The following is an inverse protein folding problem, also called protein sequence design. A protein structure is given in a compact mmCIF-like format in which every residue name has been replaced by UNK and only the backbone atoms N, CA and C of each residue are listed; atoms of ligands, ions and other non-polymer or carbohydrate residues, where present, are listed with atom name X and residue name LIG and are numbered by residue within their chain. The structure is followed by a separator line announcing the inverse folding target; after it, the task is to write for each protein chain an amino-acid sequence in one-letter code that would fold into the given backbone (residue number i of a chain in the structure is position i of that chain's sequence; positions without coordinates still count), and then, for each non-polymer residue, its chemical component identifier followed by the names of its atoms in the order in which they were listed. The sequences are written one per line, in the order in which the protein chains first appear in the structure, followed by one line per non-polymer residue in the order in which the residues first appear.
data_IF_171532920734
#
_entry.id   IF_171532920734
#
_cell.length_a   1.000
_cell.length_b   1.000
_cell.length_c   1.000
_cell.angle_alpha   90.00
_cell.angle_beta   90.00
_cell.angle_gamma   90.00
#
_symmetry.space_group_name_H-M   'P 1'
#
loop_
_entity.id
_entity.type
_entity.pdbx_description
1 polymer ?
#
# COMPACT_ATOMS: atom_id res chain seq x y z
N UNK A 1 -20.76 7.11 47.33
CA UNK A 1 -20.56 8.89 46.97
C UNK A 1 -19.60 9.73 47.54
N UNK A 2 -19.44 9.44 48.44
CA UNK A 2 -18.38 10.40 49.43
C UNK A 2 -16.76 10.28 48.54
N UNK A 3 -16.23 8.76 47.86
CA UNK A 3 -15.11 8.34 47.31
C UNK A 3 -15.05 8.76 46.12
N UNK A 4 -16.40 8.83 45.04
CA UNK A 4 -16.51 9.42 44.00
C UNK A 4 -15.74 10.64 43.61
N UNK A 5 -16.33 11.14 44.72
CA UNK A 5 -16.18 12.68 44.27
C UNK A 5 -14.37 13.23 45.07
N UNK A 6 -14.33 12.75 46.07
CA UNK A 6 -12.87 12.73 46.33
C UNK A 6 -11.47 12.26 45.22
N UNK A 7 -11.95 11.21 44.50
CA UNK A 7 -11.16 10.86 43.06
C UNK A 7 -11.11 11.57 41.94
N UNK A 8 -12.40 12.41 41.97
CA UNK A 8 -12.63 13.11 40.66
C UNK A 8 -12.11 15.16 41.21
N UNK A 9 -12.15 15.09 42.54
CA UNK A 9 -11.20 16.67 42.88
C UNK A 9 -9.79 16.15 42.79
N UNK A 10 -9.00 14.86 43.14
CA UNK A 10 -8.05 14.56 43.21
C UNK A 10 -7.48 14.41 41.32
N UNK A 11 -7.97 14.11 40.58
CA UNK A 11 -8.13 14.11 39.38
C UNK A 11 -7.58 15.37 38.43
N UNK A 12 -8.75 15.71 38.86
CA UNK A 12 -8.95 17.60 38.34
C UNK A 12 -7.63 18.32 39.13
N UNK A 13 -7.09 18.13 40.50
CA UNK A 13 -6.26 19.25 40.49
C UNK A 13 -4.81 18.83 39.64
N UNK A 14 -4.36 17.50 39.66
CA UNK A 14 -3.31 16.98 38.85
C UNK A 14 -3.41 17.95 37.45
N UNK A 15 -4.74 17.51 36.84
CA UNK A 15 -4.59 18.09 35.43
C UNK A 15 -4.45 19.63 35.28
N UNK A 16 -4.69 20.08 36.51
CA UNK A 16 -4.43 21.48 36.74
C UNK A 16 -2.86 21.85 36.40
N UNK A 17 -2.16 21.05 37.44
CA UNK A 17 -0.74 21.26 37.71
C UNK A 17 -0.06 20.66 36.13
N UNK A 18 -0.30 19.93 35.79
CA UNK A 18 0.13 19.36 34.29
C UNK A 18 0.29 20.48 33.46
N UNK A 19 -1.10 21.04 33.33
CA UNK A 19 -1.31 22.00 32.57
C UNK A 19 -0.41 23.61 32.85
N UNK A 20 0.22 23.79 34.16
CA UNK A 20 0.41 24.77 34.40
C UNK A 20 2.41 24.39 34.55
N UNK A 21 2.88 23.37 34.38
CA UNK A 21 4.57 23.20 33.97
C UNK A 21 4.50 23.58 32.42
N UNK A 22 3.45 22.75 31.62
CA UNK A 22 3.78 23.04 30.13
C UNK A 22 3.77 24.37 29.43
N UNK A 23 3.75 25.45 30.51
CA UNK A 23 3.37 26.65 30.10
C UNK A 23 5.07 27.62 28.94
N UNK A 24 4.60 27.99 27.81
CA UNK A 24 6.32 28.27 27.40
C UNK A 24 6.28 29.56 27.99
N UNK A 25 7.62 29.69 28.74
CA UNK A 25 8.23 31.22 29.08
C UNK A 25 8.53 32.10 28.00
N UNK A 26 7.85 32.67 27.55
CA UNK A 26 8.36 34.24 26.88
C UNK A 26 9.72 34.19 26.65
N UNK A 27 10.86 34.09 25.76
CA UNK A 27 11.75 34.82 25.56
C UNK A 27 11.92 36.21 25.37
N UNK A 28 12.36 36.98 26.27
CA UNK A 28 12.43 38.24 25.41
C UNK A 28 14.16 38.56 25.04
N UNK A 29 14.11 38.42 23.67
CA UNK A 29 15.43 38.85 23.27
C UNK A 29 15.27 39.78 22.81
N UNK A 30 15.76 40.96 23.66
CA UNK A 30 15.96 42.21 22.55
C UNK A 30 17.29 42.02 21.69
N UNK A 31 17.14 43.06 20.61
CA UNK A 31 17.94 42.92 19.24
C UNK A 31 19.25 44.18 19.95
N UNK A 32 20.30 43.21 20.16
CA UNK A 32 21.38 44.24 20.01
C UNK A 32 22.20 45.10 19.07
N UNK A 33 22.59 46.71 19.16
CA UNK A 33 22.39 47.71 18.10
C UNK A 33 23.73 46.62 17.10
N UNK A 34 24.22 46.73 15.73
CA UNK A 34 24.83 46.14 15.06
C UNK A 34 25.62 47.30 14.82
N UNK A 35 27.35 47.07 14.87
CA UNK A 35 28.10 47.97 14.93
C UNK A 35 28.10 48.78 13.17
N UNK A 36 28.29 50.59 13.01
CA UNK A 36 28.74 50.70 11.52
C UNK A 36 29.85 51.33 11.74
N UNK A 37 30.53 50.59 10.44
CA UNK A 37 32.38 51.63 10.19
C UNK A 37 32.20 51.73 9.12
N UNK A 38 32.79 53.11 9.40
CA UNK A 38 33.11 53.78 8.43
C UNK A 38 34.13 53.54 7.59
N UNK A 39 33.87 52.78 6.46
CA UNK A 39 35.80 53.01 5.53
C UNK A 39 35.87 54.03 4.73
N UNK A 40 36.82 54.78 4.82
CA UNK A 40 37.33 55.58 3.87
C UNK A 40 37.99 54.94 2.22
N UNK A 41 37.16 55.93 1.09
CA UNK A 41 37.36 55.72 -0.19
C UNK A 41 39.25 55.67 -0.60
N UNK A 42 39.38 54.12 -0.95
CA UNK A 42 39.91 53.70 -1.67
C UNK A 42 39.78 53.30 -2.67
N UNK A 43 39.86 53.98 -4.02
CA UNK A 43 39.98 53.59 -5.34
C UNK A 43 40.22 52.32 -5.95
N UNK A 44 39.45 50.95 -6.09
CA UNK A 44 40.49 50.19 -6.45
C UNK A 44 40.02 49.72 -8.06
N UNK A 45 41.49 49.65 -8.46
CA UNK A 45 41.73 48.93 -9.79
C UNK A 45 40.69 47.90 -10.24
N UNK A 46 40.61 47.37 -11.57
CA UNK A 46 39.25 46.97 -11.82
C UNK A 46 39.61 44.97 -11.88
N UNK A 47 39.57 44.43 -10.62
CA UNK A 47 39.69 43.23 -10.66
C UNK A 47 38.86 42.71 -11.58
N UNK A 48 39.11 41.26 -12.22
CA UNK A 48 38.08 40.97 -12.94
C UNK A 48 37.40 40.25 -12.43
N UNK A 49 36.06 39.99 -12.65
CA UNK A 49 34.82 39.23 -13.00
C UNK A 49 34.80 38.04 -12.35
N UNK A 50 34.57 36.65 -11.16
CA UNK A 50 34.86 36.06 -11.04
C UNK A 50 33.39 35.78 -11.63
N UNK A 51 33.19 34.67 -12.69
CA UNK A 51 31.72 34.17 -12.63
C UNK A 51 31.86 33.37 -11.93
N UNK A 52 30.19 33.16 -11.02
CA UNK A 52 29.99 32.71 -10.18
C UNK A 52 29.85 31.27 -11.05
N UNK A 53 30.20 30.52 -9.94
CA UNK A 53 29.61 28.96 -10.14
C UNK A 53 28.54 28.53 -9.98
N UNK A 54 27.85 27.98 -11.15
CA UNK A 54 26.51 27.10 -10.91
C UNK A 54 26.62 26.95 -9.76
N UNK A 55 25.63 27.11 -8.86
CA UNK A 55 24.36 26.28 -7.95
C UNK A 55 24.65 24.98 -8.42
N UNK A 56 24.57 24.20 -7.73
CA UNK A 56 24.11 22.51 -8.41
C UNK A 56 22.75 22.82 -8.62
N UNK A 57 22.18 23.15 -9.61
CA UNK A 57 20.46 22.44 -9.78
C UNK A 57 20.37 20.92 -8.62
N UNK A 58 19.29 20.78 -8.19
CA UNK A 58 19.26 20.13 -7.48
C UNK A 58 18.91 18.68 -8.83
N UNK A 59 19.66 17.54 -8.49
CA UNK A 59 19.68 16.46 -9.75
C UNK A 59 17.61 16.53 -9.40
N UNK A 60 17.41 16.57 -10.71
CA UNK A 60 15.82 15.69 -10.74
C UNK A 60 15.93 14.32 -10.32
N UNK A 61 16.00 13.90 -9.13
CA UNK A 61 15.88 12.37 -8.68
C UNK A 61 14.47 11.76 -10.01
N UNK A 62 15.16 11.31 -11.07
CA UNK A 62 14.01 10.23 -11.83
C UNK A 62 13.19 9.74 -10.94
N UNK A 63 11.96 10.43 -11.12
CA UNK A 63 10.67 9.52 -10.53
C UNK A 63 10.58 8.05 -10.94
N UNK A 64 10.88 7.28 -10.34
CA UNK A 64 10.84 5.50 -10.29
C UNK A 64 9.53 5.79 -11.16
N UNK A 65 9.93 4.85 -12.14
CA UNK A 65 8.89 4.42 -12.74
C UNK A 65 7.81 3.62 -12.67
N UNK A 66 6.65 4.30 -12.10
CA UNK A 66 5.34 3.65 -11.32
C UNK A 66 5.04 2.49 -12.40
N UNK A 67 4.89 1.07 -12.25
CA UNK A 67 4.62 0.28 -13.26
C UNK A 67 3.11 0.03 -13.61
N UNK A 68 2.80 -0.07 -15.22
CA UNK A 68 1.41 -0.39 -15.47
C UNK A 68 0.35 -0.50 -14.64
N UNK A 69 -0.82 0.13 -14.53
CA UNK A 69 -1.57 -0.59 -14.16
C UNK A 69 -2.04 -2.35 -14.32
N UNK A 70 -2.29 -1.96 -15.60
CA UNK A 70 -2.37 -3.91 -16.32
C UNK A 70 -1.22 -4.24 -15.85
N UNK A 71 -0.22 -4.30 -15.21
CA UNK A 71 0.90 -5.40 -15.01
C UNK A 71 0.72 -5.73 -13.05
N UNK A 72 -0.57 -4.67 -12.41
CA UNK A 72 -0.63 -5.41 -11.16
C UNK A 72 -0.86 -6.56 -11.07
N UNK A 73 -0.52 -6.91 -9.44
CA UNK A 73 -0.47 -8.71 -9.41
C UNK A 73 -1.18 -8.78 -8.27
N UNK A 74 -1.74 -10.06 -8.35
CA UNK A 74 -2.55 -10.52 -7.22
C UNK A 74 -2.48 -12.12 -7.00
N UNK A 75 -2.33 -11.98 -6.11
CA UNK A 75 -1.62 -13.82 -5.16
C UNK A 75 -2.73 -13.22 -4.18
N UNK A 76 -3.08 -15.06 -4.13
CA UNK A 76 -3.97 -15.62 -3.14
C UNK A 76 -3.61 -16.89 -2.56
N UNK A 77 -3.17 -17.66 -1.60
CA UNK A 77 -2.69 -18.46 -1.12
C UNK A 77 -3.95 -19.42 -0.21
N UNK A 78 -4.27 -21.05 -0.58
CA UNK A 78 -5.04 -21.54 0.14
C UNK A 78 -4.75 -22.62 0.56
N UNK A 79 -5.06 -23.44 1.52
CA UNK A 79 -5.00 -24.76 2.21
C UNK A 79 -5.01 -25.75 1.04
N UNK A 80 -5.19 -25.84 -0.10
CA UNK A 80 -5.23 -26.72 -1.10
C UNK A 80 -4.72 -26.09 -2.19
N UNK A 81 -4.92 -25.04 -3.00
CA UNK A 81 -3.99 -25.05 -4.32
C UNK A 81 -3.60 -22.93 -3.70
N UNK A 82 -3.03 -22.48 -4.26
CA UNK A 82 -2.82 -21.09 -4.61
C UNK A 82 -2.87 -20.75 -6.22
N UNK A 83 -3.60 -18.87 -6.06
CA UNK A 83 -3.82 -18.80 -7.06
C UNK A 83 -3.12 -17.57 -7.72
N UNK A 84 -2.75 -17.17 -8.50
CA UNK A 84 -2.51 -15.54 -9.14
C UNK A 84 -2.87 -15.36 -10.21
N UNK A 85 -2.40 -13.98 -10.08
CA UNK A 85 -3.31 -13.29 -11.37
C UNK A 85 -2.38 -12.06 -11.79
N UNK A 86 -2.05 -11.29 -12.95
CA UNK A 86 -1.89 -10.09 -14.14
C UNK A 86 -3.24 -9.71 -14.17
N UNK A 87 -2.99 -8.36 -13.57
CA UNK A 87 -4.62 -7.56 -14.12
C UNK A 87 -4.81 -7.48 -15.16
N UNK A 88 -4.17 -7.64 -16.20
CA UNK A 88 -4.76 -6.73 -17.50
C UNK A 88 -4.92 -5.70 -17.44
N UNK A 89 -5.90 -5.09 -19.01
CA UNK A 89 -6.49 -3.72 -19.06
C UNK A 89 -7.33 -3.86 -20.49
N UNK A 90 -8.31 -3.20 -19.68
CA UNK A 90 -9.54 -3.53 -20.75
C UNK A 90 -9.51 -3.22 -21.84
N UNK A 91 -10.07 -4.16 -23.20
CA UNK A 91 -9.45 -3.44 -24.62
C UNK A 91 -8.00 -3.36 -24.89
N UNK A 92 -7.50 -3.76 -24.01
CA UNK A 92 -5.71 -3.24 -24.43
C UNK A 92 -5.10 -4.79 -24.02
N UNK A 93 -5.02 -4.83 -22.90
CA UNK A 93 -3.79 -6.13 -22.02
C UNK A 93 -4.41 -7.36 -21.63
N UNK A 94 -4.24 -8.40 -22.39
CA UNK A 94 -4.80 -9.78 -22.16
C UNK A 94 -4.48 -9.96 -20.43
N UNK A 95 -5.48 -9.93 -19.59
CA UNK A 95 -5.57 -10.29 -18.00
C UNK A 95 -5.01 -11.96 -17.81
N UNK A 96 -3.84 -12.85 -17.31
CA UNK A 96 -3.66 -13.40 -16.82
C UNK A 96 -3.80 -14.57 -15.35
N UNK A 97 -4.92 -15.21 -14.77
CA UNK A 97 -4.95 -15.97 -14.12
C UNK A 97 -4.49 -17.45 -14.10
N UNK A 98 -3.87 -17.44 -13.22
CA UNK A 98 -3.47 -19.22 -12.88
C UNK A 98 -3.31 -19.58 -11.69
N UNK A 99 -3.05 -21.10 -11.36
CA UNK A 99 -3.71 -22.26 -10.13
C UNK A 99 -2.54 -22.71 -10.16
N UNK A 100 -1.95 -22.86 -8.80
CA UNK A 100 -1.06 -23.78 -8.71
C UNK A 100 -1.40 -24.66 -7.59
N UNK A 101 -1.10 -26.37 -7.59
CA UNK A 101 -1.12 -26.90 -6.66
C UNK A 101 0.04 -27.91 -5.46
N UNK A 102 0.79 -27.40 -6.03
CA UNK A 102 2.20 -27.42 -5.35
C UNK A 102 3.08 -26.59 -4.86
N UNK A 103 2.02 -25.66 -4.20
CA UNK A 103 2.45 -24.79 -3.91
C UNK A 103 3.49 -23.60 -4.75
N UNK A 104 2.86 -23.11 -5.51
CA UNK A 104 3.79 -22.48 -6.53
C UNK A 104 4.78 -22.81 -7.31
N UNK A 105 5.39 -24.12 -7.63
CA UNK A 105 6.15 -24.53 -8.22
C UNK A 105 5.85 -24.67 -9.76
N UNK A 106 4.69 -24.76 -10.11
CA UNK A 106 3.93 -24.83 -11.29
C UNK A 106 2.55 -24.45 -10.98
N UNK A 107 2.01 -23.68 -12.33
CA UNK A 107 1.51 -22.83 -12.93
C UNK A 107 0.61 -23.43 -13.71
N UNK A 108 -1.09 -23.62 -13.80
CA UNK A 108 -1.72 -23.58 -14.90
C UNK A 108 -2.58 -22.32 -15.67
N UNK A 109 -2.77 -21.77 -16.29
CA UNK A 109 -3.77 -21.40 -17.04
C UNK A 109 -5.51 -21.25 -16.96
N UNK A 110 -5.87 -20.87 -16.47
CA UNK A 110 -6.98 -20.92 -15.87
C UNK A 110 -7.80 -19.70 -16.42
N UNK A 111 -7.28 -19.08 -17.06
CA UNK A 111 -7.84 -17.33 -17.51
C UNK A 111 -9.38 -18.16 -18.25
N UNK A 112 -10.73 -16.94 -17.73
CA UNK A 112 -12.00 -17.81 -18.27
C UNK A 112 -12.46 -17.09 -19.50
N UNK A 113 -11.33 -17.05 -20.63
CA UNK A 113 -11.28 -16.19 -21.49
C UNK A 113 -12.73 -16.55 -22.76
N UNK A 114 -13.21 -17.80 -22.17
CA UNK A 114 -14.73 -17.94 -22.80
C UNK A 114 -15.91 -16.85 -22.11
N UNK A 115 -15.78 -16.52 -21.13
CA UNK A 115 -15.96 -15.58 -20.91
C UNK A 115 -15.64 -13.80 -20.90
N UNK A 116 -15.00 -13.89 -21.31
CA UNK A 116 -14.12 -12.68 -22.05
C UNK A 116 -13.93 -11.64 -20.56
N UNK A 117 -12.56 -12.57 -20.26
CA UNK A 117 -12.29 -11.45 -18.85
C UNK A 117 -11.60 -10.90 -19.31
N UNK A 118 -10.90 -9.18 -18.85
CA UNK A 118 -10.17 -8.31 -19.89
C UNK A 118 -9.53 -7.52 -18.46
N UNK A 119 -10.14 -7.50 -17.71
CA UNK A 119 -9.06 -6.73 -16.55
C UNK A 119 -9.70 -7.33 -15.08
N UNK A 120 -8.72 -7.41 -14.20
CA UNK A 120 -9.06 -7.92 -13.12
C UNK A 120 -9.05 -7.39 -11.96
N UNK A 121 -9.69 -6.69 -10.63
CA UNK A 121 -9.71 -5.73 -9.52
C UNK A 121 -8.89 -6.34 -9.21
N UNK A 122 -9.26 -7.91 -8.18
CA UNK A 122 -9.28 -8.82 -6.88
C UNK A 122 -9.58 -10.14 -7.23
N UNK A 123 -8.67 -10.90 -6.42
CA UNK A 123 -8.50 -12.10 -6.54
C UNK A 123 -8.21 -13.03 -5.29
N UNK A 124 -8.98 -13.68 -4.82
CA UNK A 124 -9.40 -14.60 -3.78
C UNK A 124 -9.60 -15.86 -3.53
N UNK A 125 -9.04 -16.51 -2.58
CA UNK A 125 -9.55 -17.90 -2.14
C UNK A 125 -10.44 -17.58 -1.22
N UNK A 126 -11.53 -18.59 -1.32
CA UNK A 126 -12.70 -18.78 0.19
C UNK A 126 -13.21 -20.22 0.38
N UNK A 127 -12.46 -21.17 -0.83
CA UNK A 127 -12.35 -22.20 0.44
C UNK A 127 -10.97 -22.94 -0.57
N UNK A 128 -10.79 -23.96 0.20
CA UNK A 128 -9.48 -25.26 0.29
C UNK A 128 -8.71 -24.65 -1.74
N UNK A 129 -9.63 -25.19 -2.49
CA UNK A 129 -9.22 -24.92 -3.37
C UNK A 129 -10.03 -24.39 -4.66
N UNK A 130 -10.87 -23.47 -3.98
CA UNK A 130 -11.83 -22.51 -4.68
C UNK A 130 -11.64 -21.18 -5.02
N UNK A 131 -11.49 -20.20 -6.03
CA UNK A 131 -11.54 -19.39 -5.89
C UNK A 131 -12.44 -18.17 -6.13
N UNK A 132 -12.63 -16.93 -6.12
CA UNK A 132 -13.46 -15.50 -6.81
C UNK A 132 -12.38 -14.43 -7.22
N UNK A 133 -12.83 -13.86 -7.97
CA UNK A 133 -12.38 -12.28 -8.76
C UNK A 133 -13.72 -11.57 -9.02
N UNK A 134 -13.02 -10.26 -8.82
CA UNK A 134 -13.65 -9.01 -9.66
C UNK A 134 -13.03 -9.00 -10.70
N UNK A 135 -13.13 -8.73 -11.55
CA UNK A 135 -12.94 -8.61 -13.42
C UNK A 135 -14.06 -8.03 -14.08
N UNK A 136 -13.77 -6.73 -14.71
CA UNK A 136 -13.83 -6.31 -16.04
C UNK A 136 -14.40 -7.48 -17.01
N UNK A 137 -15.36 -7.43 -17.78
CA UNK A 137 -15.89 -9.07 -18.80
C UNK A 137 -16.53 -8.12 -19.82
N UNK A 138 -16.48 -9.06 -21.02
CA UNK A 138 -16.58 -8.52 -22.15
C UNK A 138 -16.28 -7.14 -22.73
N UNK A 139 -16.73 -6.87 -24.17
CA UNK A 139 -16.39 -5.60 -24.60
C UNK A 139 -16.64 -4.15 -24.32
N UNK A 140 -17.47 -3.89 -23.18
CA UNK A 140 -17.99 -3.02 -22.47
C UNK A 140 -17.25 -3.04 -21.16
N UNK A 141 -16.11 -3.78 -20.69
CA UNK A 141 -15.50 -3.75 -19.46
C UNK A 141 -16.51 -3.99 -18.39
N UNK A 142 -17.77 -4.34 -18.46
CA UNK A 142 -18.66 -4.46 -17.35
C UNK A 142 -17.80 -5.11 -16.41
N UNK A 143 -17.91 -4.76 -15.08
CA UNK A 143 -17.55 -5.42 -13.91
C UNK A 143 -17.88 -6.09 -13.41
N UNK A 144 -18.05 -7.41 -12.60
CA UNK A 144 -18.59 -8.63 -12.83
C UNK A 144 -18.05 -9.30 -11.45
N UNK A 145 -18.34 -10.26 -10.21
CA UNK A 145 -17.88 -11.11 -9.24
C UNK A 145 -17.97 -12.30 -9.93
N UNK A 146 -17.14 -12.85 -10.35
CA UNK A 146 -16.80 -14.42 -10.66
C UNK A 146 -16.26 -15.33 -9.75
N UNK A 147 -17.00 -16.60 -9.74
CA UNK A 147 -16.68 -17.67 -9.00
C UNK A 147 -16.29 -18.47 -9.27
N UNK A 148 -15.40 -19.69 -8.77
CA UNK A 148 -14.95 -21.01 -9.55
C UNK A 148 -15.17 -22.66 -8.53
N UNK A 149 -16.26 -23.18 -8.59
CA UNK A 149 -16.25 -24.66 -7.67
C UNK A 149 -15.27 -25.75 -8.81
N UNK A 150 -14.94 -25.17 -9.74
CA UNK A 150 -14.33 -26.54 -11.09
C UNK A 150 -12.94 -25.70 -10.91
N UNK A 151 -12.31 -25.55 -9.90
CA UNK A 151 -10.60 -25.07 -10.56
C UNK A 151 -10.23 -24.54 -11.15
N UNK A 152 -10.70 -23.81 -11.50
CA UNK A 152 -10.43 -22.62 -12.56
C UNK A 152 -10.86 -22.70 -13.88
N UNK A 153 -11.94 -24.01 -14.05
CA UNK A 153 -12.06 -24.82 -15.73
C UNK A 153 -13.45 -24.16 -16.13
N UNK A 154 -14.41 -23.62 -14.92
CA UNK A 154 -15.56 -22.80 -15.22
C UNK A 154 -15.75 -21.97 -14.26
N UNK A 155 -15.86 -20.46 -14.32
CA UNK A 155 -16.17 -19.79 -13.41
C UNK A 155 -17.87 -19.02 -13.88
N UNK A 156 -18.58 -18.50 -12.87
CA UNK A 156 -20.15 -18.19 -12.72
C UNK A 156 -20.01 -16.71 -12.39
N UNK A 157 -21.07 -15.69 -12.75
CA UNK A 157 -21.74 -14.54 -12.29
C UNK A 157 -22.51 -14.59 -11.29
N UNK A 158 -21.98 -13.82 -10.28
CA UNK A 158 -22.95 -13.73 -8.68
C UNK A 158 -22.74 -12.15 -8.10
N UNK A 159 -23.68 -11.67 -8.89
CA UNK A 159 -23.90 -10.39 -8.86
C UNK A 159 -23.79 -10.09 -7.62
N UNK A 160 -24.73 -10.65 -6.55
CA UNK A 160 -24.52 -10.86 -4.55
C UNK A 160 -23.01 -10.66 -4.28
N UNK A 161 -21.86 -11.37 -4.72
CA UNK A 161 -20.90 -11.28 -3.99
C UNK A 161 -20.53 -9.93 -4.49
N UNK A 162 -20.62 -9.36 -5.71
CA UNK A 162 -19.80 -8.01 -6.27
C UNK A 162 -20.33 -6.73 -5.49
N UNK A 163 -21.43 -6.77 -4.92
CA UNK A 163 -21.96 -6.33 -3.77
C UNK A 163 -21.40 -6.09 -2.54
N UNK A 164 -20.92 -7.16 -2.31
CA UNK A 164 -20.07 -7.90 -1.05
C UNK A 164 -18.86 -7.30 -0.93
N UNK A 165 -18.40 -6.96 -1.65
CA UNK A 165 -17.00 -6.92 -2.18
C UNK A 165 -16.33 -5.47 -2.18
N UNK A 166 -14.76 -5.75 -1.74
CA UNK A 166 -14.32 -4.44 -1.23
C UNK A 166 -13.21 -4.90 -3.13
N UNK A 167 -13.17 -3.44 -3.68
CA UNK A 167 -11.98 -3.66 -5.00
C UNK A 167 -11.80 -1.90 -5.68
N UNK A 168 -11.08 -1.81 -5.92
CA UNK A 168 -10.52 -0.18 -6.78
C UNK A 168 -11.48 -0.82 -8.17
N UNK A 169 -11.56 0.19 -8.54
CA UNK A 169 -12.67 0.67 -10.01
C UNK A 169 -11.87 0.48 -10.74
N UNK A 170 -11.79 -0.50 -11.62
CA UNK A 170 -11.10 -0.60 -12.85
C UNK A 170 -11.00 0.38 -13.69
N UNK A 171 -12.24 1.17 -14.23
CA UNK A 171 -12.14 2.24 -14.72
C UNK A 171 -11.58 3.95 -14.02
N UNK A 172 -11.46 3.78 -12.77
CA UNK A 172 -10.89 4.49 -11.60
C UNK A 172 -10.08 4.22 -10.40
N UNK A 173 -9.00 4.17 -11.09
CA UNK A 173 -7.70 3.88 -9.53
C UNK A 173 -8.17 5.03 -7.99
N UNK A 174 -8.75 6.17 -8.76
CA UNK A 174 -8.88 6.80 -7.05
C UNK A 174 -9.92 6.34 -6.54
N UNK A 175 -10.42 5.27 -6.85
CA UNK A 175 -12.08 4.95 -5.78
C UNK A 175 -12.04 3.72 -5.60
N UNK A 176 -12.52 3.69 -4.73
CA UNK A 176 -12.32 2.29 -4.31
C UNK A 176 -14.37 1.85 -3.83
N UNK A 177 -14.48 0.97 -4.07
CA UNK A 177 -16.00 0.33 -3.69
C UNK A 177 -15.59 -0.80 -3.06
N UNK A 178 -16.83 -0.36 -1.91
CA UNK A 178 -17.40 -1.29 -0.65
C UNK A 178 -18.76 -1.63 -0.57
N UNK A 179 -19.14 -2.40 -0.05
CA UNK A 179 -20.48 -2.81 0.27
C UNK A 179 -21.63 -1.61 1.06
N UNK A 180 -20.26 -0.90 1.56
CA UNK A 180 -21.63 0.44 2.06
C UNK A 180 -21.10 1.97 1.47
N UNK A 181 -20.48 2.10 0.13
CA UNK A 181 -20.91 2.41 -1.02
C UNK A 181 -19.11 2.86 -1.30
N UNK A 182 -18.83 4.28 -1.96
CA UNK A 182 -17.68 4.46 -2.42
C UNK A 182 -16.83 5.28 -1.81
N UNK A 183 -15.32 5.32 -1.40
CA UNK A 183 -14.86 5.80 -0.72
C UNK A 183 -13.37 6.26 -1.73
N UNK A 184 -13.06 7.49 -1.70
CA UNK A 184 -11.65 8.24 -2.05
C UNK A 184 -10.37 7.25 -1.69
N UNK A 185 -9.79 6.96 -2.30
CA UNK A 185 -8.48 6.20 -2.47
C UNK A 185 -7.25 7.30 -1.97
N UNK A 186 -6.39 7.70 -1.56
CA UNK A 186 -5.53 8.51 -1.14
C UNK A 186 -4.80 9.36 -1.66
N UNK A 187 -4.70 8.55 -3.31
CA UNK A 187 -4.17 9.15 -4.76
C UNK A 187 -4.75 8.65 -5.93
N UNK A 188 -4.72 8.97 -7.28
CA UNK A 188 -4.78 8.36 -8.29
C UNK A 188 -4.88 7.12 -9.15
N UNK A 189 -3.38 6.58 -8.09
CA UNK A 189 -3.41 5.27 -8.85
C UNK A 189 -2.90 4.12 -7.54
N UNK A 190 -4.44 4.19 -7.00
CA UNK A 190 -4.20 3.30 -5.92
C UNK A 190 -4.11 1.67 -6.20
N UNK A 191 -3.61 0.88 -5.81
CA UNK A 191 -3.28 -0.39 -5.63
C UNK A 191 -2.84 -1.26 -4.59
N UNK A 192 -3.16 -2.82 -4.77
CA UNK A 192 -3.22 -3.79 -3.99
C UNK A 192 -4.04 -3.93 -2.22
N UNK A 193 -5.22 -3.46 -3.20
CA UNK A 193 -6.37 -3.55 -2.30
C UNK A 193 -6.66 -4.66 -1.70
N UNK A 194 -6.91 -4.91 -0.46
CA UNK A 194 -6.93 -6.21 0.41
C UNK A 194 -8.02 -5.53 1.56
N UNK A 195 -8.90 -6.89 2.06
CA UNK A 195 -10.09 -6.30 2.85
C UNK A 195 -10.31 -7.87 3.86
N UNK A 196 -10.42 -7.88 4.90
CA UNK A 196 -10.56 -8.76 6.14
C UNK A 196 -10.92 -8.62 7.35
N UNK A 197 -11.53 -8.75 7.87
CA UNK A 197 -12.18 -9.23 9.45
C UNK A 197 -12.75 -7.45 9.24
N UNK A 198 -12.80 -6.84 9.16
CA UNK A 198 -13.12 -5.35 8.45
C UNK A 198 -12.21 -4.36 8.71
N UNK A 199 -10.95 -5.14 8.61
CA UNK A 199 -9.54 -4.08 7.59
C UNK A 199 -9.93 -3.94 6.88
N UNK A 200 -9.09 -2.91 5.56
CA UNK A 200 -9.02 -2.58 5.02
C UNK A 200 -8.37 -1.45 4.40
N UNK A 201 -6.91 -2.21 3.31
CA UNK A 201 -5.74 -1.65 3.32
C UNK A 201 -5.32 -1.48 1.82
N UNK A 202 -4.84 -0.58 1.22
CA UNK A 202 -4.18 -0.11 -0.15
C UNK A 202 -2.66 -0.06 -0.06
N UNK A 203 -1.91 -0.17 -0.96
CA UNK A 203 -0.38 0.98 -1.54
C UNK A 203 -1.39 1.72 -2.21
N UNK A 204 -0.54 3.62 -1.82
CA UNK A 204 -0.34 4.41 -2.79
C UNK A 204 0.42 5.39 -2.45
N UNK A 205 0.96 5.78 -3.78
CA UNK A 205 2.23 6.32 -3.69
C UNK A 205 3.41 6.11 -3.27
N UNK A 206 3.38 4.41 -2.87
CA UNK A 206 4.48 3.85 -2.31
C UNK A 206 4.41 3.59 -0.99
N UNK A 207 3.28 4.16 -0.49
CA UNK A 207 3.04 4.11 0.97
C UNK A 207 2.22 3.17 0.99
N UNK A 208 1.62 2.18 2.42
CA UNK A 208 0.75 1.33 2.90
C UNK A 208 -0.28 2.22 3.53
N UNK A 209 -1.54 2.02 3.44
CA UNK A 209 -2.73 2.82 4.06
C UNK A 209 -3.48 2.48 4.27
N UNK A 210 -3.96 2.48 6.12
CA UNK A 210 -5.31 1.75 6.08
C UNK A 210 -6.18 2.61 6.56
N UNK A 211 -7.64 2.17 6.30
CA UNK A 211 -8.65 2.78 6.35
C UNK A 211 -9.47 2.61 7.88
N UNK A 212 -9.68 4.26 8.42
CA UNK A 212 -10.66 3.54 9.85
C UNK A 212 -11.66 3.67 10.24
N UNK A 213 -12.47 3.47 9.20
CA UNK A 213 -13.82 4.23 8.73
C UNK A 213 -14.63 5.51 8.18
N UNK A 214 -12.98 6.31 8.30
CA UNK A 214 -13.50 7.71 8.06
C UNK A 214 -12.38 8.66 6.98
N UNK A 215 -11.05 7.97 7.70
CA UNK A 215 -10.42 8.43 7.16
C UNK A 215 -9.11 7.41 6.81
N UNK A 216 -8.01 7.37 5.86
CA UNK A 216 -7.11 7.05 5.54
C UNK A 216 -5.92 6.98 6.51
N UNK A 217 -5.10 6.32 7.18
CA UNK A 217 -3.85 6.30 7.99
C UNK A 217 -2.33 5.77 6.87
N UNK A 218 -1.75 6.79 7.41
CA UNK A 218 -0.41 5.46 6.45
C UNK A 218 0.21 5.05 7.30
N UNK A 219 0.70 3.88 7.13
CA UNK A 219 1.59 2.86 7.70
C UNK A 219 3.11 3.73 8.01
N UNK A 220 3.95 3.41 8.66
CA UNK A 220 5.36 4.03 8.96
C UNK A 220 6.08 2.93 7.83
N UNK A 221 5.76 2.75 6.44
CA UNK A 221 6.56 2.08 5.52
C UNK A 221 6.76 2.55 4.41
N UNK A 222 7.68 2.74 3.45
CA UNK A 222 7.69 3.76 2.19
C UNK A 222 8.83 2.63 1.13
N UNK A 223 8.40 2.67 0.19
CA UNK A 223 9.05 1.98 -1.09
C UNK A 223 7.84 0.68 -1.18
N UNK A 224 6.96 0.34 -0.52
CA UNK A 224 5.87 -0.39 -0.38
C UNK A 224 5.06 -0.56 -1.83
N UNK A 225 5.53 -2.42 -2.38
CA UNK A 225 5.00 -2.15 -3.36
C UNK A 225 3.82 -3.24 -3.37
N UNK A 226 3.66 -4.06 -2.26
CA UNK A 226 2.24 -4.72 -2.00
C UNK A 226 2.39 -4.97 -0.74
N UNK A 227 0.80 -4.98 -0.25
CA UNK A 227 0.17 -5.91 0.69
C UNK A 227 -0.69 -6.67 0.89
N UNK A 228 -0.67 -7.13 1.79
CA UNK A 228 -2.26 -8.62 2.75
C UNK A 228 -2.25 -7.97 4.08
N UNK A 229 -3.28 -8.44 4.05
CA UNK A 229 -4.13 -8.25 5.63
C UNK A 229 -4.54 -10.14 6.13
N UNK A 230 -4.40 -10.12 7.19
CA UNK A 230 -4.48 -11.12 8.20
C UNK A 230 -5.20 -10.91 9.43
N UNK A 231 -5.97 -11.23 9.58
CA UNK A 231 -7.10 -10.86 10.67
C UNK A 231 -7.32 -9.30 10.64
N UNK A 232 -6.46 -8.54 12.18
CA UNK A 232 -6.22 -7.47 12.07
C UNK A 232 -5.05 -6.81 11.77
N UNK A 233 -3.82 -7.68 11.50
CA UNK A 233 -2.43 -7.24 10.87
C UNK A 233 -2.56 -6.67 9.62
N UNK A 234 -1.21 -5.80 9.02
CA UNK A 234 -1.50 -5.53 7.73
C UNK A 234 0.34 -5.94 7.32
N UNK A 235 -0.04 -7.02 6.33
CA UNK A 235 1.65 -7.33 6.41
C UNK A 235 2.12 -6.83 4.89
N UNK A 236 3.37 -5.76 4.78
CA UNK A 236 3.92 -4.85 3.69
C UNK A 236 5.17 -5.55 3.58
N UNK A 237 5.04 -5.54 2.02
CA UNK A 237 6.54 -6.00 1.06
C UNK A 237 7.00 -4.28 0.47
N UNK A 238 8.04 -4.63 0.96
CA UNK A 238 8.65 -3.07 0.77
C UNK A 238 10.07 -2.43 0.28
N UNK A 239 10.93 -1.81 -0.37
CA UNK A 239 12.11 -1.85 -0.72
C UNK A 239 12.86 -1.07 0.68
N UNK A 240 13.90 -2.27 1.16
CA UNK A 240 14.59 -1.58 2.34
C UNK A 240 16.16 -1.96 2.45
N UNK A 241 16.99 -1.36 1.20
CA UNK A 241 17.85 -1.58 0.82
C UNK A 241 19.14 -1.91 1.76
N UNK A 242 18.84 -0.84 2.77
CA UNK A 242 19.84 -1.32 4.14
C UNK A 242 19.80 -2.19 5.00
N UNK A 243 18.64 -2.65 4.65
CA UNK A 243 18.45 -4.49 6.02
C UNK A 243 17.94 -5.13 5.01
N UNK A 244 17.95 -5.44 3.62
CA UNK A 244 17.59 -6.80 2.87
C UNK A 244 17.82 -6.30 1.33
N UNK A 245 18.96 -7.25 1.05
CA UNK A 245 19.24 -6.98 -0.91
C UNK A 245 18.17 -7.42 -1.52
N UNK A 246 16.83 -7.28 -1.06
CA UNK A 246 15.70 -7.27 -2.16
C UNK A 246 14.36 -7.12 -1.56
N UNK A 247 13.28 -7.71 -1.78
CA UNK A 247 12.20 -6.91 -0.98
C UNK A 247 12.05 -7.57 0.75
N UNK A 248 12.14 -6.33 1.68
CA UNK A 248 11.88 -6.71 3.00
C UNK A 248 10.08 -7.35 2.95
N UNK A 249 9.74 -8.38 4.12
CA UNK A 249 8.46 -8.03 4.43
C UNK A 249 7.95 -7.69 5.71
N UNK A 250 7.39 -7.10 6.40
CA UNK A 250 6.97 -6.53 7.09
C UNK A 250 5.54 -6.68 8.24
N UNK A 251 5.35 -7.36 9.39
CA UNK A 251 3.83 -7.37 9.87
C UNK A 251 3.76 -5.84 10.40
N UNK A 252 2.78 -5.52 10.41
CA UNK A 252 2.49 -4.02 11.27
C UNK A 252 1.12 -4.74 12.05
N UNK A 253 1.32 -4.82 13.17
CA UNK A 253 0.28 -5.67 14.70
C UNK A 253 -0.65 -4.49 14.50
N UNK A 254 -2.12 -4.61 14.47
CA UNK A 254 -3.38 -3.99 14.85
C UNK A 254 -3.43 -2.92 13.92
N UNK A 255 -5.10 -2.18 13.61
CA UNK A 255 -5.47 -1.38 13.13
C UNK A 255 -4.54 -0.22 12.76
N UNK A 256 -3.91 0.54 13.59
CA UNK A 256 -3.14 1.85 13.66
C UNK A 256 -2.10 1.50 14.28
N UNK A 257 -0.65 0.52 13.43
CA UNK A 257 0.41 -0.10 13.72
C UNK A 257 1.41 1.00 13.81
N UNK A 258 2.12 1.67 15.01
CA UNK A 258 2.86 2.07 14.98
C UNK A 258 4.60 1.64 14.99
N UNK A 259 4.66 0.50 14.67
CA UNK A 259 6.02 -0.70 14.53
C UNK A 259 6.05 -2.02 13.90
N UNK A 260 6.38 -1.88 13.04
CA UNK A 260 6.50 -3.29 12.76
C UNK A 260 7.47 -4.76 13.17
N UNK A 261 6.87 -5.68 12.94
CA UNK A 261 7.47 -6.90 13.29
C UNK A 261 8.31 -7.33 11.99
N UNK A 262 9.78 -7.93 11.87
CA UNK A 262 10.58 -8.14 10.71
C UNK A 262 9.40 -9.84 10.47
N UNK A 263 9.15 -10.05 8.98
CA UNK A 263 8.63 -11.24 8.25
C UNK A 263 9.79 -11.74 8.02
N UNK A 264 10.58 -11.06 7.10
CA UNK A 264 11.83 -11.73 6.66
C UNK A 264 12.50 -10.99 5.23
N UNK A 265 12.97 -11.21 4.85
CA UNK A 265 13.60 -10.80 3.37
C UNK A 265 13.68 -11.84 2.06
N UNK A 266 13.20 -11.42 0.85
CA UNK A 266 13.16 -12.16 -0.34
C UNK A 266 14.20 -11.37 -0.76
N UNK A 267 15.58 -12.02 -0.60
CA UNK A 267 16.71 -11.71 -1.55
C UNK A 267 16.98 -12.33 -2.58
N UNK A 268 17.11 -10.69 -3.30
CA UNK A 268 17.47 -10.98 -4.83
C UNK A 268 15.96 -11.02 -5.51
N UNK A 269 14.72 -10.62 -4.82
CA UNK A 269 13.45 -9.72 -5.38
C UNK A 269 14.03 -8.42 -5.68
N UNK A 270 13.52 -8.35 -7.12
CA UNK A 270 13.72 -6.58 -7.80
C UNK A 270 12.79 -5.99 -7.15
N UNK A 271 12.75 -4.99 -6.18
CA UNK A 271 11.69 -4.00 -6.01
C UNK A 271 11.02 -3.37 -6.83
N UNK A 272 11.71 -2.70 -7.92
CA UNK A 272 11.28 -2.37 -9.21
C UNK A 272 10.40 -3.30 -9.77
N UNK A 273 9.79 -4.58 -9.30
CA UNK A 273 9.47 -5.12 -10.37
C UNK A 273 7.70 -5.19 -9.71
N UNK A 274 6.76 -5.37 -10.65
CA UNK A 274 5.41 -5.81 -10.13
C UNK A 274 5.36 -6.82 -8.66
N UNK A 275 4.65 -6.97 -7.52
CA UNK A 275 4.57 -8.06 -6.84
C UNK A 275 2.98 -7.70 -6.11
N UNK A 276 3.06 -9.14 -5.54
CA UNK A 276 2.25 -9.64 -4.67
C UNK A 276 2.58 -10.18 -3.74
N UNK A 277 1.99 -10.21 -2.78
CA UNK A 277 2.00 -10.94 -1.27
C UNK A 277 0.84 -11.61 -0.91
N UNK A 278 0.63 -12.74 -0.21
CA UNK A 278 -0.31 -13.05 0.42
C UNK A 278 0.38 -13.71 1.90
N UNK A 279 -0.62 -13.72 2.86
CA UNK A 279 -0.33 -14.41 4.32
C UNK A 279 -1.49 -15.28 4.47
N UNK A 280 -1.31 -16.14 4.90
CA UNK A 280 -2.19 -17.34 5.59
C UNK A 280 -1.35 -18.08 7.07
N UNK A 281 -0.58 -19.29 6.42
CA UNK A 281 0.18 -19.58 7.39
C UNK A 281 1.47 -18.80 7.67
N UNK A 282 2.01 -18.55 6.73
CA UNK A 282 3.46 -18.21 6.26
C UNK A 282 3.02 -16.65 5.22
N UNK A 283 4.37 -16.31 4.95
CA UNK A 283 4.14 -15.05 3.65
C UNK A 283 4.63 -15.66 2.51
N UNK A 284 3.94 -15.52 1.82
CA UNK A 284 4.20 -15.59 0.37
C UNK A 284 4.49 -14.50 -0.79
N UNK A 285 5.60 -14.09 -1.20
CA UNK A 285 5.52 -13.09 -2.05
C UNK A 285 5.80 -13.64 -3.62
N UNK A 286 5.28 -13.24 -4.44
CA UNK A 286 6.10 -13.64 -6.01
C UNK A 286 5.99 -12.30 -6.51
N UNK A 287 6.86 -11.98 -7.00
CA UNK A 287 7.98 -10.69 -7.67
C UNK A 287 8.52 -11.41 -8.90
N UNK A 288 8.64 -10.83 -10.26
CA UNK A 288 8.98 -11.46 -11.28
C UNK A 288 8.52 -12.72 -11.24
N UNK A 289 9.63 -13.77 -12.28
CA UNK A 289 8.54 -15.42 -12.54
C UNK A 289 8.81 -16.07 -10.97
N UNK A 290 9.48 -15.47 -9.91
CA UNK A 290 9.84 -16.11 -8.32
C UNK A 290 8.58 -15.88 -7.23
N UNK A 291 8.60 -17.32 -6.70
CA UNK A 291 7.77 -17.34 -5.42
C UNK A 291 8.50 -17.55 -4.21
N UNK A 292 8.26 -16.55 -3.50
CA UNK A 292 9.27 -16.52 -2.17
C UNK A 292 8.24 -17.19 -0.68
N UNK A 293 8.95 -17.66 -0.09
CA UNK A 293 8.08 -18.39 1.22
C UNK A 293 9.55 -17.70 2.34
N UNK A 294 8.69 -16.56 3.02
CA UNK A 294 9.13 -15.85 4.63
C UNK A 294 8.12 -16.68 5.63
#
# INVERSE_FOLDING_TARGET
MLLVVVLAVGVGALAVLAYRSTAPQPRAAAPEPVPSFTFGSRSPSPTPTAVPAPTPTPAEVAAASVPDRSAERFLSAGSGAMWRGVAGACGATEPLIERSTDGGQTWVDVTPRYRGVRQMAALEVFAPTEAEMIASVGDDCATQALRTFTQGRFWDDYPDLLAAYHYIDPGDAATVVTPDGVIPAPCADARSLRAEGGLLALVCNGSAWVWSGEIWNALPATGVIALDVAGDDVVVAYSAPDSCAGVAVTRFIGAVPSGGESVGCAEGADPATPAAVSVRDAAILWSGDTVFRL
#
